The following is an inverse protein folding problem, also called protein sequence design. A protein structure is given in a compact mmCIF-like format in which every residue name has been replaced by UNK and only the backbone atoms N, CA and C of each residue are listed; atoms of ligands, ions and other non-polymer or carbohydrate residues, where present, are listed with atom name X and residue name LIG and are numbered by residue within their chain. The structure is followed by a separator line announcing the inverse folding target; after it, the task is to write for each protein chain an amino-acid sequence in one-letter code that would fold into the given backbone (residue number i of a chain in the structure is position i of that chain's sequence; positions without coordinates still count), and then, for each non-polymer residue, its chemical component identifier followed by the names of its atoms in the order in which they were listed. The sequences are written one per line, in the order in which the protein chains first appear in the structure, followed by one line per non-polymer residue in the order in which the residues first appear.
data_IF_285935361584
#
_entry.id   IF_285935361584
#
_cell.length_a   1.000
_cell.length_b   1.000
_cell.length_c   1.000
_cell.angle_alpha   90.00
_cell.angle_beta   90.00
_cell.angle_gamma   90.00
#
_symmetry.space_group_name_H-M   'P 1'
#
loop_
_entity.id
_entity.type
_entity.pdbx_description
1 polymer ?
#
# COMPACT_ATOMS: atom_id res chain seq x y z
N UNK A 1 2.70 -4.23 -15.95
CA UNK A 1 1.19 -4.82 -15.86
C UNK A 1 -0.22 -4.00 -15.85
N UNK A 2 -1.23 -4.88 -16.61
CA UNK A 2 -1.94 -3.77 -16.71
C UNK A 2 -3.72 -3.98 -15.95
N UNK A 3 -4.20 -2.68 -15.54
CA UNK A 3 -4.97 -2.39 -14.95
C UNK A 3 -5.82 -1.51 -15.31
N UNK A 4 -7.23 -1.84 -15.86
CA UNK A 4 -8.15 -1.60 -16.42
C UNK A 4 -7.45 -0.52 -18.01
N UNK A 5 -6.26 -1.17 -18.12
CA UNK A 5 -5.86 -0.65 -19.52
C UNK A 5 -4.68 0.90 -19.50
N UNK A 6 -3.80 0.16 -18.02
CA UNK A 6 -3.25 1.31 -17.48
C UNK A 6 -1.74 0.54 -17.57
N UNK A 7 -1.07 1.22 -17.60
CA UNK A 7 0.76 0.17 -17.40
C UNK A 7 0.78 0.69 -15.99
N UNK A 8 1.11 -0.46 -15.18
CA UNK A 8 1.32 0.24 -13.80
C UNK A 8 2.85 -0.97 -13.33
N UNK A 9 3.83 -0.56 -12.41
CA UNK A 9 5.10 -1.64 -12.48
C UNK A 9 4.85 -1.43 -10.89
N UNK A 10 4.65 -2.19 -10.25
CA UNK A 10 4.65 -2.47 -8.64
C UNK A 10 6.55 -2.84 -8.43
N UNK A 11 6.55 -2.65 -7.80
CA UNK A 11 8.29 -2.29 -7.11
C UNK A 11 8.48 -2.75 -5.87
N UNK A 12 9.54 -3.26 -5.54
CA UNK A 12 10.06 -4.56 -4.28
C UNK A 12 9.64 -3.74 -3.21
N UNK A 13 9.59 -2.46 -3.60
CA UNK A 13 9.45 -1.76 -1.84
C UNK A 13 8.01 -1.88 -1.36
N UNK A 14 7.00 -2.28 -2.01
CA UNK A 14 6.10 -2.39 -2.03
C UNK A 14 5.14 -0.59 -2.70
N UNK A 15 5.68 -0.08 -3.32
CA UNK A 15 5.08 0.97 -4.34
C UNK A 15 4.80 0.83 -5.50
N UNK A 16 3.53 1.10 -5.95
CA UNK A 16 3.39 1.23 -7.09
C UNK A 16 3.35 2.60 -8.08
N UNK A 17 3.85 1.94 -9.38
CA UNK A 17 4.29 3.08 -10.18
C UNK A 17 3.67 2.82 -11.50
N UNK A 18 3.18 4.44 -11.86
CA UNK A 18 2.14 4.65 -13.12
C UNK A 18 3.25 5.89 -13.96
N UNK A 19 4.23 5.12 -14.55
CA UNK A 19 5.14 5.78 -15.52
C UNK A 19 4.60 6.81 -16.46
N UNK A 20 3.40 6.28 -17.27
CA UNK A 20 2.83 7.41 -17.62
C UNK A 20 2.54 8.61 -17.48
N UNK A 21 1.62 8.50 -16.04
CA UNK A 21 1.50 9.95 -14.95
C UNK A 21 2.67 10.36 -13.96
N UNK A 22 3.88 9.57 -13.80
CA UNK A 22 4.85 10.27 -13.02
C UNK A 22 4.17 9.68 -11.72
N UNK A 23 3.56 8.74 -11.62
CA UNK A 23 2.52 8.75 -10.11
C UNK A 23 3.60 7.75 -9.20
N UNK A 24 3.50 7.81 -7.98
CA UNK A 24 3.97 6.93 -7.48
C UNK A 24 2.95 6.87 -6.15
N UNK A 25 2.40 5.73 -6.35
CA UNK A 25 1.33 5.14 -4.82
C UNK A 25 2.02 4.16 -3.85
N UNK A 26 2.22 4.40 -2.69
CA UNK A 26 2.13 3.99 -1.65
C UNK A 26 1.00 4.03 -0.37
N UNK A 27 0.65 2.00 -0.11
CA UNK A 27 0.31 2.18 1.49
C UNK A 27 0.78 2.28 2.58
N UNK A 28 0.35 3.29 3.06
CA UNK A 28 0.32 3.54 4.99
C UNK A 28 1.10 2.51 5.83
N UNK A 29 2.38 2.01 6.17
CA UNK A 29 2.92 0.82 6.83
C UNK A 29 2.23 0.62 7.88
N UNK A 30 1.99 1.89 9.01
CA UNK A 30 1.69 1.96 10.54
C UNK A 30 0.59 1.16 11.19
N UNK A 31 -0.16 1.60 10.15
CA UNK A 31 -1.68 0.89 10.47
C UNK A 31 -2.38 1.00 11.93
N UNK A 32 -1.45 1.44 13.02
CA UNK A 32 -2.53 2.02 13.74
C UNK A 32 -1.14 3.23 14.36
N UNK A 33 -1.66 4.23 14.31
CA UNK A 33 -0.86 6.02 14.40
C UNK A 33 -0.70 5.83 16.08
N UNK A 34 -1.48 5.46 16.87
CA UNK A 34 -1.22 5.35 18.64
C UNK A 34 0.04 4.38 19.18
N UNK A 35 0.49 3.54 18.18
CA UNK A 35 1.06 2.26 18.74
C UNK A 35 2.66 2.94 19.30
N UNK A 36 3.22 2.36 20.41
CA UNK A 36 4.58 3.05 20.60
C UNK A 36 5.30 2.89 18.96
N UNK A 37 5.56 2.09 18.27
CA UNK A 37 6.87 1.54 17.03
C UNK A 37 6.06 2.64 16.31
N UNK A 38 5.17 3.89 16.04
CA UNK A 38 4.50 4.30 14.99
C UNK A 38 5.52 4.97 14.19
N UNK A 39 5.99 5.96 14.98
CA UNK A 39 7.29 7.21 14.84
C UNK A 39 8.48 6.41 14.21
N UNK A 40 8.50 5.26 14.62
CA UNK A 40 9.59 4.17 13.80
C UNK A 40 9.55 4.27 12.97
N UNK A 41 8.80 3.40 12.46
CA UNK A 41 7.76 2.74 11.01
C UNK A 41 7.60 4.09 10.12
N UNK A 42 7.49 5.05 10.68
CA UNK A 42 6.90 6.83 9.68
C UNK A 42 8.84 6.53 9.60
N UNK A 43 9.29 7.01 10.49
CA UNK A 43 10.75 7.33 9.86
C UNK A 43 11.55 6.64 8.53
N UNK A 44 10.90 4.93 8.76
CA UNK A 44 11.70 3.85 8.23
C UNK A 44 11.15 4.26 6.67
N UNK A 45 9.62 4.43 6.68
CA UNK A 45 9.03 4.65 5.83
C UNK A 45 9.24 5.81 4.51
N UNK A 46 9.66 6.94 5.44
CA UNK A 46 9.69 8.26 4.63
C UNK A 46 11.48 7.92 4.20
N UNK A 47 12.30 7.25 4.66
CA UNK A 47 13.22 6.64 4.18
C UNK A 47 13.58 6.31 2.97
N UNK A 48 12.71 4.44 3.22
CA UNK A 48 12.20 4.25 1.75
C UNK A 48 11.58 4.86 0.46
N UNK A 49 10.80 5.73 1.05
CA UNK A 49 10.06 7.12 -0.16
C UNK A 49 11.02 7.60 -0.40
N UNK A 50 11.78 8.01 -0.02
CA UNK A 50 12.96 9.46 -0.06
C UNK A 50 13.84 8.70 -1.78
N UNK A 51 13.54 7.41 -1.21
CA UNK A 51 15.33 6.37 -2.27
C UNK A 51 14.49 6.05 -3.71
N UNK A 52 12.56 6.17 -3.19
CA UNK A 52 11.78 5.64 -4.62
C UNK A 52 11.79 6.66 -5.52
N UNK A 53 11.16 7.84 -4.72
CA UNK A 53 11.28 8.82 -5.57
C UNK A 53 12.41 9.68 -6.20
N UNK A 54 13.62 9.37 -5.74
CA UNK A 54 14.64 9.52 -6.35
C UNK A 54 15.08 9.02 -7.56
N UNK A 55 14.81 7.76 -7.72
CA UNK A 55 14.87 6.84 -8.61
C UNK A 55 14.21 6.98 -9.67
N UNK A 56 12.60 7.06 -8.79
CA UNK A 56 11.08 6.98 -10.01
C UNK A 56 11.00 8.91 -10.76
N UNK A 57 11.37 9.18 -10.03
CA UNK A 57 11.16 11.17 -10.45
C UNK A 57 9.90 11.16 -10.45
N UNK A 58 9.00 10.95 -9.68
CA UNK A 58 7.43 11.23 -10.39
C UNK A 58 7.11 12.63 -9.43
N UNK A 59 5.90 13.01 -10.69
CA UNK A 59 5.71 14.35 -9.89
C UNK A 59 4.10 14.47 -9.10
N UNK A 60 3.85 12.97 -8.67
CA UNK A 60 2.51 12.87 -8.06
C UNK A 60 3.04 11.50 -7.06
N UNK A 61 2.65 12.09 -5.55
CA UNK A 61 2.63 11.06 -4.54
C UNK A 61 1.37 10.79 -4.06
N UNK A 62 1.08 9.33 -3.78
CA UNK A 62 -0.25 9.44 -3.70
C UNK A 62 -0.25 8.40 -2.46
N UNK A 63 -0.45 8.68 -0.98
CA UNK A 63 -0.22 8.14 -0.09
C UNK A 63 -1.78 7.62 0.46
N UNK A 64 -2.15 6.29 0.60
CA UNK A 64 -2.97 5.19 0.83
C UNK A 64 -2.81 4.71 2.61
N UNK A 65 -3.87 5.71 3.09
CA UNK A 65 -4.01 5.56 4.51
C UNK A 65 -3.70 6.82 5.64
N UNK A 66 -4.00 6.77 7.07
CA UNK A 66 -4.43 8.14 7.62
C UNK A 66 -3.90 8.04 8.89
N UNK A 67 -2.63 6.73 8.87
CA UNK A 67 -2.06 6.46 10.35
C UNK A 67 -0.50 7.45 10.33
N UNK A 68 -0.05 7.93 8.97
CA UNK A 68 1.50 8.98 9.28
C UNK A 68 0.34 10.01 9.16
N UNK A 69 -0.41 10.64 8.26
CA UNK A 69 -1.00 11.86 8.21
C UNK A 69 -1.61 12.53 9.74
N UNK A 70 -2.10 11.16 10.42
CA UNK A 70 -2.49 11.44 11.69
C UNK A 70 -1.56 11.73 12.94
N UNK A 71 0.04 10.92 12.46
CA UNK A 71 0.79 10.93 13.48
C UNK A 71 1.43 12.41 13.46
N UNK A 72 1.60 12.99 12.04
CA UNK A 72 2.00 14.25 11.32
C UNK A 72 1.10 15.37 12.14
N UNK A 73 -0.18 15.33 12.02
CA UNK A 73 -1.14 16.43 12.69
C UNK A 73 -1.23 16.55 13.94
N UNK A 74 -0.88 15.21 14.98
CA UNK A 74 -0.32 15.28 15.75
C UNK A 74 0.65 15.75 16.53
N UNK A 75 1.46 15.73 15.88
CA UNK A 75 3.12 16.32 16.17
C UNK A 75 3.97 14.92 16.99
N UNK A 76 3.06 13.62 16.28
CA UNK A 76 4.02 12.82 17.23
C UNK A 76 4.90 12.21 16.37
N UNK A 77 5.60 12.84 15.22
CA UNK A 77 6.87 12.64 14.42
C UNK A 77 7.68 13.13 15.39
N UNK A 78 8.96 13.13 15.18
CA UNK A 78 10.32 13.95 15.26
C UNK A 78 10.25 14.78 14.81
N UNK A 79 10.90 16.04 14.52
CA UNK A 79 10.65 17.54 14.18
C UNK A 79 11.61 17.29 12.33
N UNK A 80 12.73 15.89 12.76
CA UNK A 80 13.28 16.67 11.26
C UNK A 80 12.02 15.41 10.37
N UNK A 81 11.15 14.66 10.62
CA UNK A 81 10.85 13.61 9.73
C UNK A 81 9.47 14.49 9.30
N UNK A 82 8.86 15.10 9.73
CA UNK A 82 7.69 16.47 9.65
C UNK A 82 7.84 17.46 9.02
N UNK A 83 9.64 17.82 9.14
CA UNK A 83 9.88 18.70 8.48
C UNK A 83 10.33 17.98 7.06
N UNK A 84 10.66 17.26 6.63
CA UNK A 84 11.44 16.06 5.47
C UNK A 84 9.83 16.06 4.48
N UNK A 85 8.71 15.23 5.53
CA UNK A 85 6.89 15.57 5.10
C UNK A 85 7.04 16.82 4.27
N UNK A 86 7.05 17.76 4.66
CA UNK A 86 6.66 19.42 4.84
C UNK A 86 7.33 19.36 2.78
N UNK A 87 8.93 19.03 3.02
CA UNK A 87 9.22 19.17 1.82
C UNK A 87 8.94 18.09 0.72
N UNK A 88 9.11 17.21 0.95
CA UNK A 88 8.46 16.12 -0.31
C UNK A 88 6.86 16.48 -0.66
N UNK A 89 6.07 17.00 0.24
CA UNK A 89 5.14 17.62 -0.69
C UNK A 89 4.68 19.19 -1.00
N UNK A 90 6.24 20.04 -1.00
CA UNK A 90 6.14 21.30 -1.41
C UNK A 90 6.99 20.61 -2.94
N UNK A 91 7.82 19.16 -3.19
CA UNK A 91 8.49 18.98 -4.18
C UNK A 91 7.24 18.24 -4.99
N UNK A 92 6.42 17.69 -5.03
CA UNK A 92 5.75 16.86 -5.13
C UNK A 92 4.21 17.32 -5.21
N UNK A 93 3.35 16.81 -6.18
CA UNK A 93 1.82 16.94 -5.92
C UNK A 93 1.27 15.81 -5.36
N UNK A 94 1.34 16.10 -3.84
CA UNK A 94 1.22 14.80 -2.95
C UNK A 94 -0.24 15.07 -2.66
N UNK A 95 -0.94 13.54 -2.35
CA UNK A 95 -2.55 13.53 -2.33
C UNK A 95 -2.07 12.31 -1.01
N UNK A 96 -3.09 12.46 0.29
CA UNK A 96 -3.14 11.89 1.20
C UNK A 96 -4.34 11.31 0.95
N UNK A 97 -5.08 9.92 0.72
CA UNK A 97 -6.16 9.23 1.01
C UNK A 97 -6.03 8.22 2.32
N UNK A 98 -7.43 8.30 2.88
CA UNK A 98 -7.81 8.22 3.81
C UNK A 98 -8.93 9.22 4.69
N UNK A 99 -9.40 8.05 5.90
CA UNK A 99 -10.69 9.27 6.65
C UNK A 99 -10.13 10.16 7.65
N UNK A 100 -10.59 10.84 8.21
CA UNK A 100 -10.72 11.75 9.57
C UNK A 100 -9.21 12.84 9.08
N UNK A 101 -8.92 12.81 8.09
CA UNK A 101 -7.27 13.98 7.80
C UNK A 101 -7.80 14.99 8.23
N UNK A 102 -6.49 15.91 8.90
CA UNK A 102 -6.74 17.05 9.55
C UNK A 102 -6.43 18.06 8.10
N UNK A 103 -7.28 19.06 8.29
CA UNK A 103 -7.27 20.13 7.10
C UNK A 103 -5.79 20.58 6.74
N UNK A 104 -4.77 21.04 7.70
CA UNK A 104 -3.63 21.54 7.77
C UNK A 104 -2.59 20.87 7.93
N UNK A 105 -3.08 19.38 6.68
CA UNK A 105 -1.67 18.60 6.60
C UNK A 105 -1.35 19.32 5.06
N UNK A 106 -0.18 19.14 4.90
CA UNK A 106 0.76 19.26 3.82
C UNK A 106 0.40 18.61 2.71
N UNK A 107 0.22 19.16 1.74
CA UNK A 107 -0.36 18.53 0.35
C UNK A 107 -2.16 18.61 0.26
N UNK A 108 -2.67 17.66 -0.30
CA UNK A 108 -4.15 17.99 -0.46
C UNK A 108 -4.73 16.51 0.08
N UNK A 109 -5.73 16.38 0.91
CA UNK A 109 -6.16 15.54 1.53
C UNK A 109 -7.68 15.34 0.89
N UNK A 110 -7.86 13.69 0.78
CA UNK A 110 -9.16 13.42 0.19
C UNK A 110 -9.75 11.92 0.13
N UNK A 111 -10.78 11.59 0.16
CA UNK A 111 -10.88 10.41 0.60
C UNK A 111 -10.97 9.07 -0.58
N UNK A 112 -10.55 9.68 -1.99
CA UNK A 112 -10.49 9.04 -3.30
C UNK A 112 -9.67 10.29 -4.00
N UNK A 113 -9.16 9.41 -5.22
CA UNK A 113 -8.27 10.50 -5.90
C UNK A 113 -8.46 9.48 -7.25
N UNK A 114 -9.29 10.17 -8.59
CA UNK A 114 -9.11 9.43 -9.86
C UNK A 114 -8.39 9.91 -10.43
N UNK A 115 -7.25 9.52 -11.20
CA UNK A 115 -6.91 10.07 -11.86
C UNK A 115 -6.49 8.64 -13.47
N UNK A 116 -6.30 8.81 -14.38
CA UNK A 116 -5.74 8.00 -15.77
C UNK A 116 -6.37 7.26 -15.58
N UNK A 117 -8.04 6.87 -15.24
CA UNK A 117 -8.89 5.81 -15.10
C UNK A 117 -8.73 4.69 -14.05
N UNK A 118 -7.95 5.36 -13.33
CA UNK A 118 -7.89 4.82 -11.79
C UNK A 118 -8.31 5.24 -11.12
N UNK A 119 -8.58 4.90 -9.84
CA UNK A 119 -9.20 5.52 -8.46
C UNK A 119 -8.53 5.12 -7.29
N UNK A 120 -8.04 5.62 -6.90
CA UNK A 120 -6.82 5.25 -5.78
C UNK A 120 -7.92 5.62 -3.94
N UNK A 121 -7.74 4.69 -3.01
CA UNK A 121 -8.89 4.91 -1.91
C UNK A 121 -7.74 3.84 -0.99
N UNK A 122 -8.03 4.05 0.71
CA UNK A 122 -7.52 3.67 1.49
C UNK A 122 -7.85 2.43 1.86
N UNK A 123 -9.39 2.05 1.93
CA UNK A 123 -9.98 0.48 1.91
C UNK A 123 -10.87 0.89 0.54
N UNK A 124 -10.65 -0.82 0.01
CA UNK A 124 -11.47 -1.02 -1.17
C UNK A 124 -13.13 -1.50 -0.93
N UNK A 125 -13.54 -1.38 -1.83
CA UNK A 125 -15.19 -1.83 -1.85
C UNK A 125 -15.71 -3.01 -1.89
N UNK A 126 -16.16 -3.36 -0.94
CA UNK A 126 -16.85 -5.28 -1.34
C UNK A 126 -17.80 -4.75 -1.91
N UNK A 127 -18.06 -6.19 -3.22
CA UNK A 127 -19.18 -5.72 -3.77
C UNK A 127 -18.90 -4.65 -5.06
N UNK A 128 -18.46 -3.82 -5.29
CA UNK A 128 -17.98 -2.72 -5.98
C UNK A 128 -17.75 -3.71 -7.28
N UNK A 129 -18.58 -2.74 -8.31
CA UNK A 129 -18.39 -2.70 -9.93
C UNK A 129 -17.46 -1.55 -10.30
N UNK A 130 -16.92 -1.29 -9.64
CA UNK A 130 -15.83 0.29 -10.36
C UNK A 130 -14.72 -0.72 -10.77
N UNK A 131 -14.25 -0.37 -11.99
CA UNK A 131 -13.22 -0.73 -12.94
C UNK A 131 -11.97 0.71 -12.69
N UNK A 132 -10.71 -0.14 -12.69
CA UNK A 132 -9.44 0.76 -11.95
C UNK A 132 -9.43 0.80 -10.42
N UNK A 133 -10.16 0.20 -9.91
CA UNK A 133 -9.98 0.57 -8.28
C UNK A 133 -8.25 -0.12 -7.39
N UNK A 134 -7.29 1.05 -7.18
CA UNK A 134 -6.61 0.47 -6.62
C UNK A 134 -6.74 0.91 -4.80
N UNK A 135 -6.61 -0.11 -4.12
CA UNK A 135 -6.54 0.28 -2.57
C UNK A 135 -5.78 -0.31 -2.02
N UNK A 136 -5.07 0.16 -0.60
CA UNK A 136 -4.57 -0.79 0.42
C UNK A 136 -4.71 -1.86 1.77
N UNK A 137 -6.15 -1.63 1.88
CA UNK A 137 -6.74 -1.99 2.99
C UNK A 137 -7.73 -2.90 2.45
N UNK A 138 -7.64 -4.51 3.32
CA UNK A 138 -6.47 -4.85 4.05
C UNK A 138 -5.17 -5.30 3.59
N UNK A 139 -4.18 -5.23 3.96
CA UNK A 139 -2.83 -5.39 3.75
C UNK A 139 -2.60 -6.95 3.20
N UNK A 140 -2.58 -7.31 1.40
CA UNK A 140 -2.13 -8.22 0.95
C UNK A 140 -1.38 -9.56 1.11
N UNK A 141 -1.32 -9.81 1.60
CA UNK A 141 0.09 -11.23 2.45
C UNK A 141 -0.47 -12.88 1.18
N UNK A 142 1.03 -13.60 0.82
CA UNK A 142 0.59 -14.24 -0.16
C UNK A 142 1.23 -15.96 0.45
N UNK A 143 1.43 -17.04 0.49
CA UNK A 143 2.40 -17.85 0.96
C UNK A 143 2.37 -18.39 -0.18
N UNK A 144 4.08 -18.61 -0.02
CA UNK A 144 4.66 -18.80 -1.00
C UNK A 144 6.25 -19.80 -0.64
N UNK A 145 6.57 -20.95 -0.84
CA UNK A 145 7.78 -21.24 -0.18
C UNK A 145 7.73 -22.06 0.88
N UNK A 146 6.25 -22.25 1.64
CA UNK A 146 6.48 -22.33 3.26
C UNK A 146 6.03 -21.25 3.52
N UNK A 147 6.64 -19.56 3.47
CA UNK A 147 6.67 -18.36 4.30
C UNK A 147 5.35 -17.60 3.79
N UNK A 148 4.78 -16.88 4.57
CA UNK A 148 4.33 -15.68 3.96
C UNK A 148 5.25 -14.50 3.49
N UNK A 149 4.02 -13.42 2.89
CA UNK A 149 5.10 -12.63 2.10
C UNK A 149 4.26 -11.80 1.69
N UNK A 150 4.64 -10.42 1.81
CA UNK A 150 3.74 -9.05 1.39
C UNK A 150 3.67 -9.35 -0.13
N UNK A 151 2.42 -9.34 -0.85
CA UNK A 151 2.23 -8.90 -2.28
C UNK A 151 1.62 -7.76 -2.86
N UNK A 152 1.23 -8.06 -4.00
CA UNK A 152 0.26 -6.64 -4.56
C UNK A 152 -0.99 -8.12 -4.99
N UNK A 153 -2.13 -7.53 -5.30
CA UNK A 153 -3.01 -8.04 -5.32
C UNK A 153 -3.83 -7.97 -6.17
N UNK A 154 -4.64 -8.40 -7.53
CA UNK A 154 -5.02 -8.07 -8.78
C UNK A 154 -5.55 -8.77 -9.59
N UNK A 155 -6.82 -8.25 -10.33
CA UNK A 155 -7.86 -9.19 -11.11
C UNK A 155 -7.87 -8.81 -12.74
N UNK A 156 -6.99 -7.54 -13.03
CA UNK A 156 -7.11 -6.65 -14.12
C UNK A 156 -8.45 -5.76 -13.97
N UNK A 157 -8.80 -5.80 -12.90
CA UNK A 157 -10.24 -4.48 -12.69
C UNK A 157 -9.68 -3.47 -11.41
N UNK A 158 -9.07 -4.58 -10.01
CA UNK A 158 -8.97 -3.95 -9.37
C UNK A 158 -7.28 -4.49 -8.75
N UNK A 159 -7.20 -3.84 -7.90
CA UNK A 159 -5.93 -4.26 -6.94
C UNK A 159 -5.85 -3.64 -5.73
N UNK A 160 -4.86 -4.69 -4.85
CA UNK A 160 -4.91 -4.10 -3.42
C UNK A 160 -3.29 -4.27 -3.54
N UNK A 161 -2.86 -3.10 -3.17
CA UNK A 161 -1.45 -3.16 -2.57
C UNK A 161 -1.27 -3.45 -1.43
N UNK A 162 0.71 -4.05 -1.25
CA UNK A 162 0.87 -4.07 0.11
C UNK A 162 1.25 -3.20 0.93
N UNK A 163 1.35 -3.46 2.33
CA UNK A 163 1.93 -2.15 3.28
C UNK A 163 3.16 -2.03 2.56
N UNK A 164 3.61 -0.58 2.98
CA UNK A 164 4.59 -0.16 2.22
C UNK A 164 5.90 -0.38 2.91
N UNK A 165 7.11 -1.11 2.07
CA UNK A 165 8.57 -1.76 3.14
C UNK A 165 8.14 -3.05 3.37
N UNK A 166 7.15 -3.95 2.67
CA UNK A 166 6.61 -5.18 2.44
C UNK A 166 6.61 -5.60 3.93
N UNK A 167 5.54 -5.34 4.79
CA UNK A 167 4.90 -6.29 6.04
C UNK A 167 4.81 -7.13 5.58
N UNK A 168 4.88 -7.73 6.59
CA UNK A 168 4.18 -9.72 6.19
C UNK A 168 2.89 -9.76 7.01
N UNK A 169 2.60 -9.14 8.39
CA UNK A 169 1.61 -9.13 9.30
C UNK A 169 0.30 -8.98 8.74
N UNK A 170 0.07 -8.66 7.30
CA UNK A 170 -1.02 -8.64 6.54
C UNK A 170 -2.13 -9.87 6.78
N UNK A 171 -3.30 -9.59 5.53
CA UNK A 171 -4.14 -10.62 5.86
C UNK A 171 -3.67 -11.66 4.50
N UNK A 172 -4.16 -12.64 4.51
CA UNK A 172 -3.63 -13.53 3.33
C UNK A 172 -4.94 -14.05 2.46
N UNK A 173 -4.67 -13.43 1.23
CA UNK A 173 -5.14 -13.32 0.02
C UNK A 173 -6.15 -14.21 -0.20
N UNK A 174 -5.82 -15.97 0.27
CA UNK A 174 -6.85 -16.75 0.58
C UNK A 174 -8.07 -16.30 1.45
N UNK A 175 -7.63 -15.70 2.41
CA UNK A 175 -8.93 -15.48 3.69
C UNK A 175 -10.50 -14.72 2.77
N UNK A 176 -11.13 -14.89 3.16
CA UNK A 176 -12.98 -14.46 3.06
C UNK A 176 -12.74 -12.92 2.54
N UNK A 177 -11.79 -12.12 3.22
CA UNK A 177 -11.79 -10.65 3.17
C UNK A 177 -11.74 -10.29 1.74
N UNK A 178 -10.57 -10.85 1.27
CA UNK A 178 -10.37 -10.59 -0.05
C UNK A 178 -11.22 -11.49 -1.33
N UNK A 179 -12.14 -12.42 -1.04
CA UNK A 179 -12.95 -13.19 -1.33
C UNK A 179 -13.74 -12.31 -1.96
N UNK A 180 -14.56 -11.46 -0.77
CA UNK A 180 -15.45 -10.47 -1.22
C UNK A 180 -14.59 -8.89 -1.86
N UNK A 181 -13.98 -8.86 -2.09
CA UNK A 181 -13.30 -7.59 -3.01
C UNK A 181 -12.93 -8.10 -4.60
N UNK A 182 -12.50 -9.21 -4.67
CA UNK A 182 -12.35 -10.00 -6.29
C UNK A 182 -13.33 -11.08 -6.44
N UNK A 183 -14.17 -10.47 -7.72
CA UNK A 183 -15.50 -11.38 -8.52
C UNK A 183 -14.72 -12.57 -9.10
N UNK A 184 -13.45 -12.27 -9.67
CA UNK A 184 -12.94 -12.71 -10.86
C UNK A 184 -11.74 -13.38 -10.21
N UNK A 185 -11.33 -14.12 -11.02
CA UNK A 185 -10.06 -15.10 -10.58
C UNK A 185 -8.29 -13.80 -10.53
N UNK A 186 -7.36 -13.70 -9.55
CA UNK A 186 -6.70 -12.94 -9.36
C UNK A 186 -5.30 -13.81 -9.70
N UNK A 187 -4.18 -12.81 -9.67
CA UNK A 187 -2.98 -12.63 -9.37
C UNK A 187 -2.42 -11.98 -8.25
N UNK A 188 -1.61 -12.85 -8.07
CA UNK A 188 -0.63 -11.91 -6.66
C UNK A 188 0.61 -11.95 -7.58
N UNK A 189 0.92 -10.78 -6.95
CA UNK A 189 2.86 -10.51 -6.97
C UNK A 189 3.42 -10.19 -5.86
N UNK A 190 3.64 -11.53 -5.36
CA UNK A 190 4.85 -12.12 -4.19
C UNK A 190 6.08 -10.92 -4.41
N UNK A 191 6.58 -10.55 -2.89
CA UNK A 191 7.57 -9.59 -3.19
C UNK A 191 8.71 -10.78 -2.21
N UNK A 192 9.17 -11.73 -2.86
CA UNK A 192 9.92 -12.91 -2.18
C UNK A 192 11.36 -12.51 -2.55
N UNK A 193 11.63 -12.09 -1.56
CA UNK A 193 12.87 -11.92 -1.10
C UNK A 193 13.75 -10.40 -2.14
N UNK A 194 14.62 -10.57 -3.15
CA UNK A 194 14.76 -9.95 -4.28
C UNK A 194 14.42 -9.65 -5.25
N UNK A 195 13.00 -10.43 -5.60
CA UNK A 195 12.04 -10.54 -6.76
C UNK A 195 10.79 -10.56 -6.85
N UNK A 196 9.99 -10.14 -7.65
CA UNK A 196 8.39 -10.11 -7.56
C UNK A 196 8.22 -11.82 -8.40
N UNK A 197 7.65 -12.56 -7.74
CA UNK A 197 6.82 -13.59 -8.16
C UNK A 197 5.93 -13.80 -8.50
N UNK A 198 5.21 -14.13 -9.13
CA UNK A 198 3.91 -13.50 -10.08
C UNK A 198 3.20 -15.09 -10.07
N UNK A 199 2.22 -15.43 -8.97
CA UNK A 199 0.73 -16.42 -9.00
C UNK A 199 -0.15 -16.34 -8.94
N UNK A 200 -0.64 -17.42 -9.92
CA UNK A 200 -2.78 -17.53 -9.90
C UNK A 200 -2.65 -17.98 -8.69
N UNK A 201 -3.98 -17.02 -8.22
CA UNK A 201 -4.54 -17.66 -6.78
C UNK A 201 -4.53 -19.20 -6.75
N UNK A 202 -4.56 -20.48 -7.68
CA UNK A 202 -4.53 -21.54 -7.74
C UNK A 202 -3.13 -22.13 -7.39
N UNK A 203 -2.71 -21.20 -7.00
CA UNK A 203 -1.07 -21.68 -6.91
C UNK A 203 -0.36 -21.18 -5.56
N UNK A 204 -1.34 -21.06 -4.94
CA UNK A 204 -1.21 -19.96 -3.32
C UNK A 204 -0.72 -21.24 -2.70
N UNK A 205 -0.27 -21.26 -1.30
CA UNK A 205 -0.41 -21.83 -0.30
C UNK A 205 -1.29 -20.84 0.71
N UNK A 206 -2.10 -22.05 1.33
CA UNK A 206 -2.63 -21.34 2.69
C UNK A 206 -1.79 -21.09 3.79
N UNK A 207 -2.02 -20.08 4.32
CA UNK A 207 -1.41 -19.36 5.54
C UNK A 207 -0.71 -20.85 6.54
N UNK A 208 0.75 -20.66 6.69
CA UNK A 208 0.85 -21.79 7.47
C UNK A 208 -0.04 -21.62 9.23
N UNK A 209 0.12 -23.30 9.84
CA UNK A 209 -0.84 -22.66 11.09
C UNK A 209 -0.29 -22.15 11.78
N UNK A 210 -0.61 -21.72 13.27
CA UNK A 210 -0.18 -20.97 14.06
C UNK A 210 0.39 -21.78 14.86
N UNK A 211 1.63 -21.08 15.67
CA UNK A 211 2.78 -22.09 16.21
C UNK A 211 1.61 -22.59 17.45
N UNK A 212 1.92 -23.86 17.17
CA UNK A 212 1.98 -24.65 18.70
C UNK A 212 1.76 -23.75 20.05
N UNK A 213 1.21 -23.15 20.69
CA UNK A 213 1.85 -22.55 21.89
C UNK A 213 1.67 -23.83 22.63
N UNK A 214 2.97 -24.48 24.10
CA UNK A 214 2.90 -25.60 24.43
C UNK A 214 1.86 -24.79 25.79
N UNK A 215 1.27 -25.65 26.77
CA UNK A 215 1.44 -24.81 27.47
C UNK A 215 2.22 -24.54 28.43
N UNK A 216 2.42 -23.10 29.25
CA UNK A 216 3.49 -22.89 30.49
C UNK A 216 3.24 -23.63 31.44
#
# INVERSE_FOLDING_TARGET
MLLNGVHLLPDLSGALICPKERLVAVSDPIGDPTARQAPALAAEALKRLTAVLRQRRPAQVVWLGDALPNLLSRNGLAKRDADEIARLCRDHDWHWLGEGLAAELPGSAAIELKTAGLTFRAAGLSGSSALGEVSASPWPVAGLDGALWSCFVFDGRRMVIPAFGGRRDGVNVLAPAFAQMFRRPFNALVLAGNRIVTRPRARLEPPPPPPIREPA
#
